data_IF_833194696041
#
_entry.id   IF_833194696041
#
_cell.length_a   1.000
_cell.length_b   1.000
_cell.length_c   1.000
_cell.angle_alpha   90.00
_cell.angle_beta   90.00
_cell.angle_gamma   90.00
#
_symmetry.space_group_name_H-M   'P 1'
#
loop_
_entity.id
_entity.type
_entity.pdbx_description
1 polymer ?
#
# COMPACT_ATOMS: atom_id res chain seq x y z
N UNK A 1 15.20 22.13 -21.91
CA UNK A 1 15.98 20.87 -20.89
C UNK A 1 15.98 19.56 -21.10
N UNK A 2 16.56 18.85 -20.78
CA UNK A 2 16.54 17.47 -20.38
C UNK A 2 15.79 17.24 -18.82
N UNK A 3 14.71 16.42 -18.97
CA UNK A 3 14.40 16.26 -18.06
C UNK A 3 14.67 15.01 -17.09
N UNK A 4 15.48 14.54 -17.58
CA UNK A 4 16.49 13.23 -17.02
C UNK A 4 17.48 13.07 -17.82
N UNK A 5 18.65 12.73 -17.27
CA UNK A 5 20.42 11.90 -17.57
C UNK A 5 20.26 10.63 -17.28
N UNK A 6 20.56 9.93 -17.96
CA UNK A 6 20.80 8.47 -18.29
C UNK A 6 22.68 8.01 -17.88
N UNK A 7 23.48 7.85 -16.89
CA UNK A 7 24.40 7.34 -16.76
C UNK A 7 24.49 5.58 -17.23
N UNK A 8 24.87 5.34 -18.33
CA UNK A 8 25.12 3.99 -18.61
C UNK A 8 26.05 3.11 -17.65
N UNK A 9 27.32 4.39 -17.79
CA UNK A 9 28.53 3.39 -16.40
C UNK A 9 28.00 3.02 -15.02
N UNK A 10 27.03 3.71 -14.69
CA UNK A 10 26.63 3.58 -13.27
C UNK A 10 25.18 3.25 -13.12
N UNK A 11 24.74 3.05 -14.53
CA UNK A 11 23.05 2.29 -14.72
C UNK A 11 22.19 3.05 -13.95
N UNK A 12 22.02 4.34 -13.77
CA UNK A 12 21.25 5.47 -13.29
C UNK A 12 21.22 6.13 -14.25
N UNK A 13 19.32 6.81 -13.74
CA UNK A 13 18.91 7.76 -14.19
C UNK A 13 18.80 8.61 -13.01
N UNK A 14 18.92 9.90 -13.38
CA UNK A 14 19.00 10.76 -12.43
C UNK A 14 18.13 12.07 -12.86
N UNK A 15 16.99 12.42 -12.58
CA UNK A 15 16.33 13.56 -12.46
C UNK A 15 16.69 14.79 -12.07
N UNK A 16 15.93 15.86 -12.50
CA UNK A 16 16.43 17.08 -12.24
C UNK A 16 15.74 18.59 -12.71
N UNK A 17 15.58 19.21 -11.81
CA UNK A 17 14.36 19.93 -11.67
C UNK A 17 13.28 20.18 -11.52
N UNK A 18 12.35 20.95 -11.81
CA UNK A 18 10.83 20.47 -10.89
C UNK A 18 10.22 19.60 -12.17
N UNK A 19 10.14 19.70 -13.22
CA UNK A 19 9.70 18.93 -14.88
C UNK A 19 9.96 17.34 -14.30
N UNK A 20 11.20 17.40 -14.35
CA UNK A 20 11.88 16.15 -13.68
C UNK A 20 11.50 15.51 -12.28
N UNK A 21 11.62 16.08 -11.57
CA UNK A 21 10.96 15.60 -10.22
C UNK A 21 9.32 15.37 -10.35
N UNK A 22 8.84 15.82 -11.19
CA UNK A 22 7.28 16.11 -11.60
C UNK A 22 7.15 14.31 -12.27
N UNK A 23 7.96 14.44 -12.89
CA UNK A 23 8.10 12.97 -13.92
C UNK A 23 8.57 11.69 -13.20
N UNK A 24 9.25 12.29 -12.12
CA UNK A 24 9.77 10.70 -11.32
C UNK A 24 8.18 10.34 -9.78
N UNK A 25 7.57 11.11 -9.63
CA UNK A 25 6.52 11.58 -8.70
C UNK A 25 5.90 10.42 -9.29
N UNK A 26 5.42 11.36 -11.10
CA UNK A 26 4.05 10.59 -11.43
C UNK A 26 4.45 8.79 -11.71
N UNK A 27 5.72 8.54 -12.06
CA UNK A 27 5.88 7.17 -12.09
C UNK A 27 6.14 6.40 -11.01
N UNK A 28 6.51 7.03 -9.69
CA UNK A 28 6.36 6.14 -8.72
C UNK A 28 4.92 5.96 -8.07
N UNK A 29 4.17 7.11 -8.21
CA UNK A 29 2.46 6.82 -8.11
C UNK A 29 2.06 5.62 -8.90
N UNK A 30 2.59 5.74 -10.43
CA UNK A 30 1.95 5.08 -11.01
C UNK A 30 2.14 3.11 -11.04
N UNK A 31 3.66 3.08 -10.35
CA UNK A 31 4.41 1.80 -9.80
C UNK A 31 3.74 1.38 -8.52
N UNK A 32 3.61 2.50 -7.41
CA UNK A 32 2.83 1.90 -6.50
C UNK A 32 1.07 1.35 -6.21
N UNK A 33 0.33 2.60 -7.16
CA UNK A 33 -0.95 2.73 -7.31
C UNK A 33 -1.19 2.21 -8.49
N UNK A 34 -1.08 2.16 -9.66
CA UNK A 34 -1.24 1.48 -10.68
C UNK A 34 -1.71 0.03 -11.22
N UNK A 35 -2.10 -0.04 -12.23
CA UNK A 35 -2.99 -1.28 -12.33
C UNK A 35 -2.26 -2.32 -11.96
N UNK A 36 -2.90 -3.58 -10.63
CA UNK A 36 -2.09 -4.54 -10.71
C UNK A 36 -1.86 -4.42 -8.96
N UNK A 37 -1.70 -3.23 -8.87
CA UNK A 37 -1.03 -2.79 -7.13
C UNK A 37 0.31 -4.19 -6.62
N UNK A 38 1.56 -3.43 -7.01
CA UNK A 38 2.71 -4.36 -6.43
C UNK A 38 2.77 -4.36 -4.81
N UNK A 39 2.15 -5.51 -3.99
CA UNK A 39 2.38 -5.42 -2.73
C UNK A 39 3.67 -5.43 -2.29
N UNK A 40 5.02 -5.73 -2.73
CA UNK A 40 6.15 -4.62 -2.36
C UNK A 40 6.72 -3.42 -1.98
N UNK A 41 5.65 -2.65 -3.15
CA UNK A 41 5.60 -1.41 -3.52
C UNK A 41 4.90 -0.24 -2.64
N UNK A 42 3.61 -0.95 -2.69
CA UNK A 42 2.52 -0.57 -1.48
C UNK A 42 3.54 -0.93 0.03
N UNK A 43 3.87 -1.54 0.44
CA UNK A 43 4.45 -1.86 1.84
C UNK A 43 5.96 -1.02 2.08
N UNK A 44 6.21 -0.73 1.24
CA UNK A 44 7.53 -0.08 1.28
C UNK A 44 7.47 1.78 1.76
N UNK A 45 8.25 1.40 3.18
CA UNK A 45 8.44 2.26 4.26
C UNK A 45 9.15 3.49 3.36
N UNK A 46 10.57 3.21 2.43
CA UNK A 46 11.30 4.04 2.15
C UNK A 46 10.51 4.70 0.58
N UNK A 47 9.56 3.39 -0.17
CA UNK A 47 8.99 4.72 -1.00
C UNK A 47 7.96 5.27 -0.71
N UNK A 48 7.33 5.48 0.40
CA UNK A 48 6.18 6.54 0.98
C UNK A 48 6.86 7.39 1.72
N UNK A 49 8.02 7.67 1.82
CA UNK A 49 8.97 8.81 2.40
C UNK A 49 9.07 9.63 1.05
N UNK A 50 9.59 8.69 0.38
CA UNK A 50 10.68 9.20 -0.86
C UNK A 50 8.93 10.46 -1.85
N UNK A 51 7.75 9.80 -1.82
CA UNK A 51 6.73 9.93 -2.14
C UNK A 51 5.69 11.19 -1.43
N UNK A 52 5.91 11.15 -0.56
CA UNK A 52 5.82 12.47 0.67
C UNK A 52 6.39 13.72 0.59
N UNK A 53 7.85 13.48 0.23
CA UNK A 53 8.90 14.21 0.06
C UNK A 53 8.76 15.26 -0.89
N UNK A 54 8.66 14.45 -2.26
CA UNK A 54 8.59 14.55 -3.39
C UNK A 54 6.71 15.68 -3.64
N UNK A 55 6.00 15.11 -2.75
CA UNK A 55 4.48 15.79 -2.77
C UNK A 55 4.58 17.16 -2.17
N UNK A 56 5.20 17.31 -1.08
CA UNK A 56 5.79 18.30 -0.33
C UNK A 56 6.63 19.85 -1.29
N UNK A 57 7.28 18.79 -2.25
CA UNK A 57 8.32 20.12 -2.58
C UNK A 57 8.01 20.45 -3.96
N UNK A 58 6.88 19.47 -4.55
CA UNK A 58 6.16 19.66 -6.10
C UNK A 58 4.64 20.98 -6.06
N UNK A 59 5.00 21.69 -6.29
CA UNK A 59 3.43 22.41 -6.58
C UNK A 59 2.28 21.73 -6.71
N UNK A 60 1.33 21.57 -5.59
CA UNK A 60 0.04 21.21 -6.36
C UNK A 60 -0.23 22.01 -7.43
N UNK A 61 -0.28 21.30 -8.46
CA UNK A 61 -1.33 21.44 -9.63
C UNK A 61 -2.92 21.31 -10.13
N UNK A 62 -2.83 21.07 -9.41
CA UNK A 62 -4.31 19.73 -9.20
C UNK A 62 -4.40 18.92 -10.52
N UNK A 63 -3.43 18.26 -10.62
CA UNK A 63 -3.50 16.98 -11.41
C UNK A 63 -3.41 15.51 -10.73
N UNK A 64 -2.84 15.87 -9.54
CA UNK A 64 -2.02 14.67 -8.81
C UNK A 64 -3.41 13.44 -8.28
N UNK A 65 -4.23 12.99 -8.95
CA UNK A 65 -5.22 12.18 -8.70
C UNK A 65 -6.14 13.35 -8.68
N UNK A 66 -7.07 13.25 -9.48
CA UNK A 66 -8.38 14.39 -9.40
C UNK A 66 -9.31 13.95 -8.26
N UNK A 67 -8.59 14.80 -7.48
CA UNK A 67 -8.94 15.52 -5.82
C UNK A 67 -10.60 15.68 -6.71
N UNK A 68 -11.73 15.17 -6.80
CA UNK A 68 -13.08 15.39 -7.02
C UNK A 68 -13.56 15.97 -5.80
N UNK A 69 -14.33 17.14 -5.94
CA UNK A 69 -14.43 17.24 -4.18
C UNK A 69 -16.10 16.52 -3.81
N UNK A 70 -15.39 15.18 -2.90
CA UNK A 70 -16.67 14.66 -2.76
C UNK A 70 -16.83 12.91 -3.07
N UNK A 71 -15.66 12.99 -3.60
CA UNK A 71 -15.13 11.59 -4.29
C UNK A 71 -14.08 10.80 -3.61
N UNK A 72 -14.04 9.55 -3.07
CA UNK A 72 -13.17 9.48 -2.15
C UNK A 72 -11.89 8.94 -3.41
N UNK A 73 -10.75 8.97 -2.72
CA UNK A 73 -9.64 9.15 -4.01
C UNK A 73 -9.27 7.39 -4.14
N UNK A 74 -9.46 6.33 -3.15
CA UNK A 74 -9.13 5.26 -3.15
C UNK A 74 -10.96 4.64 -3.57
N UNK A 75 -11.19 3.80 -4.51
CA UNK A 75 -12.49 3.08 -4.04
C UNK A 75 -12.30 1.61 -3.52
N UNK A 76 -13.32 1.10 -3.65
CA UNK A 76 -13.26 -0.18 -2.49
C UNK A 76 -12.43 -1.71 -2.97
N UNK A 77 -12.28 -1.75 -4.52
CA UNK A 77 -11.32 -2.46 -4.74
C UNK A 77 -9.40 -1.74 -4.56
N UNK A 78 -9.13 -0.57 -4.11
CA UNK A 78 -8.14 -0.49 -4.09
C UNK A 78 -8.18 -0.33 -2.35
N UNK A 79 -8.67 -0.28 -1.52
CA UNK A 79 -9.07 -0.73 -0.32
C UNK A 79 -8.85 -1.92 0.21
N UNK A 80 -9.56 -2.85 -0.64
CA UNK A 80 -9.38 -4.31 -0.42
C UNK A 80 -7.85 -4.77 -1.33
N UNK A 81 -7.12 -4.52 -1.76
CA UNK A 81 -5.52 -4.21 -2.51
C UNK A 81 -4.63 -4.36 -1.17
N UNK A 82 -4.98 -3.07 -1.16
CA UNK A 82 -4.25 -2.20 0.20
C UNK A 82 -4.15 -3.66 1.82
N UNK A 83 -5.73 -4.25 1.98
CA UNK A 83 -5.62 -5.26 2.91
C UNK A 83 -4.63 -5.88 2.57
N UNK A 84 -5.16 -6.83 1.10
CA UNK A 84 -4.18 -8.13 0.89
C UNK A 84 -3.14 -7.83 0.95
N UNK A 85 -2.25 -6.36 0.38
CA UNK A 85 -0.78 -6.45 0.71
C UNK A 85 -0.33 -6.65 1.99
N UNK A 86 -1.26 -5.64 3.00
CA UNK A 86 -0.78 -5.84 4.57
C UNK A 86 -1.37 -7.64 5.15
N UNK A 87 -2.12 -8.36 4.75
CA UNK A 87 -2.03 -9.71 4.97
C UNK A 87 -1.06 -10.97 4.58
N UNK A 88 -0.55 -10.18 2.99
CA UNK A 88 0.79 -11.37 2.47
C UNK A 88 2.02 -10.95 2.96
N UNK A 89 2.32 -9.64 3.10
CA UNK A 89 3.49 -9.07 3.81
C UNK A 89 3.43 -8.62 5.12
N UNK A 90 2.46 -8.68 5.63
CA UNK A 90 2.23 -8.33 7.49
C UNK A 90 3.55 -9.15 8.12
N UNK A 91 4.01 -9.82 7.59
CA UNK A 91 4.86 -10.61 8.21
C UNK A 91 6.46 -9.94 7.85
N UNK A 92 6.70 -9.80 7.05
CA UNK A 92 7.94 -9.01 6.23
C UNK A 92 8.21 -7.53 7.34
N UNK A 93 6.91 -6.77 7.30
CA UNK A 93 6.77 -4.92 7.67
C UNK A 93 6.45 -5.40 9.29
N UNK A 94 6.30 -6.52 10.20
CA UNK A 94 5.83 -6.56 11.46
C UNK A 94 4.71 -6.21 12.02
N UNK A 95 3.89 -6.32 10.90
CA UNK A 95 2.24 -5.76 11.46
C UNK A 95 1.77 -6.64 12.41
N UNK A 96 1.64 -8.05 12.55
CA UNK A 96 1.05 -9.00 13.60
C UNK A 96 1.64 -8.19 15.29
N UNK A 97 2.79 -7.33 15.30
CA UNK A 97 3.57 -6.76 16.35
C UNK A 97 2.97 -5.54 16.83
N UNK A 98 2.30 -5.13 16.01
CA UNK A 98 2.07 -3.48 15.55
C UNK A 98 1.12 -3.57 16.98
N UNK A 99 0.86 -2.37 17.60
CA UNK A 99 -0.37 -2.27 18.27
C UNK A 99 -1.15 -0.62 17.22
N UNK A 100 -2.58 -1.05 17.64
CA UNK A 100 -3.70 -0.80 16.98
C UNK A 100 -3.33 1.22 16.48
N UNK A 101 -2.85 1.64 17.56
CA UNK A 101 -2.19 2.65 16.56
C UNK A 101 -1.22 2.92 15.77
N UNK A 102 -0.46 2.08 15.86
CA UNK A 102 0.49 1.71 15.33
C UNK A 102 0.47 1.23 13.85
N UNK A 103 -0.86 0.09 13.51
CA UNK A 103 -1.30 -0.07 12.56
C UNK A 103 -1.92 0.50 11.69
N UNK A 104 -3.03 1.74 12.27
CA UNK A 104 -3.31 2.66 11.61
C UNK A 104 -2.29 3.85 11.29
N UNK A 105 -1.16 4.18 11.78
CA UNK A 105 -0.59 4.85 11.47
C UNK A 105 0.23 4.83 9.95
N UNK A 106 0.49 3.32 10.21
CA UNK A 106 1.35 2.62 8.65
C UNK A 106 0.46 2.61 8.01
N UNK A 107 -1.25 2.15 8.01
CA UNK A 107 -2.03 2.06 6.82
C UNK A 107 -2.29 3.86 6.53
N UNK A 108 -1.77 4.49 7.04
CA UNK A 108 -2.21 6.16 6.68
C UNK A 108 -0.71 6.71 5.90
N UNK A 109 0.42 6.57 6.57
CA UNK A 109 1.75 6.86 6.22
C UNK A 109 2.81 6.07 5.02
N UNK A 110 1.89 4.93 5.07
CA UNK A 110 3.33 3.97 4.64
C UNK A 110 2.52 3.53 3.38
N UNK A 111 0.92 2.73 3.36
CA UNK A 111 0.24 2.24 2.32
C UNK A 111 -0.62 3.31 1.65
N UNK A 112 -1.36 4.34 2.41
CA UNK A 112 -1.87 4.74 0.88
C UNK A 112 -0.86 6.05 1.23
N UNK A 113 0.06 6.16 1.10
CA UNK A 113 1.31 7.25 0.80
C UNK A 113 1.37 8.09 -0.09
N UNK A 114 1.38 8.63 -0.81
CA UNK A 114 1.28 10.21 0.07
C UNK A 114 -0.37 10.67 0.15
N UNK A 115 -1.30 9.85 -0.45
CA UNK A 115 -2.13 10.15 -0.49
C UNK A 115 -3.29 10.30 1.42
N UNK A 116 -4.24 10.79 1.96
CA UNK A 116 -4.36 10.23 2.80
C UNK A 116 -5.91 9.55 2.64
N UNK A 117 -5.98 8.80 3.80
CA UNK A 117 -7.25 8.05 4.31
C UNK A 117 -7.95 8.90 5.52
N UNK A 118 -9.23 8.27 5.40
CA UNK A 118 -10.27 8.96 5.91
C UNK A 118 -10.45 7.53 7.54
N UNK A 119 -10.96 7.90 8.44
CA UNK A 119 -11.24 6.95 9.10
C UNK A 119 -11.56 5.90 9.04
N UNK A 120 -13.13 6.44 8.03
CA UNK A 120 -13.88 5.12 7.59
C UNK A 120 -13.29 4.46 7.05
N UNK A 121 -12.21 4.77 5.89
CA UNK A 121 -11.25 3.81 4.82
C UNK A 121 -10.40 2.75 6.05
N UNK A 122 -9.91 3.92 6.92
CA UNK A 122 -8.98 2.68 7.60
C UNK A 122 -9.33 2.08 8.45
N UNK A 123 -10.82 2.09 8.92
CA UNK A 123 -11.77 0.91 9.84
C UNK A 123 -12.12 0.10 8.57
N UNK A 124 -12.90 -0.01 7.20
CA UNK A 124 -13.01 -0.94 6.11
C UNK A 124 -11.66 -1.70 6.05
N UNK A 125 -10.17 -1.28 5.86
CA UNK A 125 -8.98 -1.97 5.56
C UNK A 125 -8.69 -3.06 6.98
N UNK A 126 -9.05 -2.34 8.30
CA UNK A 126 -8.84 -3.42 9.37
C UNK A 126 -9.68 -4.28 9.44
N UNK A 127 -11.25 -3.96 9.03
CA UNK A 127 -12.24 -5.15 9.27
C UNK A 127 -11.71 -5.82 8.24
N UNK A 128 -11.52 -5.89 7.25
CA UNK A 128 -11.28 -7.08 6.27
C UNK A 128 -9.63 -7.94 6.33
N UNK A 129 -9.10 -7.31 7.22
CA UNK A 129 -7.67 -8.05 7.42
C UNK A 129 -8.10 -8.96 8.99
N UNK A 130 -8.58 -8.29 9.51
CA UNK A 130 -9.46 -9.16 10.76
C UNK A 130 -9.88 -10.18 10.40
N UNK A 131 -11.33 -10.19 9.08
CA UNK A 131 -11.95 -10.70 8.35
C UNK A 131 -11.09 -12.21 8.02
N UNK A 132 -10.50 -11.59 7.37
CA UNK A 132 -9.08 -13.01 6.78
C UNK A 132 -8.57 -13.90 7.37
N UNK A 133 -7.82 -12.95 8.58
CA UNK A 133 -6.99 -13.61 9.99
C UNK A 133 -8.46 -14.87 10.38
N UNK A 134 -9.57 -13.93 10.86
CA UNK A 134 -10.45 -15.29 11.69
C UNK A 134 -11.11 -16.28 10.55
N UNK A 135 -11.01 -16.11 9.54
CA UNK A 135 -11.30 -17.02 8.45
C UNK A 135 -10.07 -17.81 8.77
N UNK A 136 -8.71 -17.48 7.94
CA UNK A 136 -8.02 -18.80 8.18
C UNK A 136 -7.32 -19.33 10.03
N UNK A 137 -7.58 -18.65 10.94
CA UNK A 137 -8.09 -19.46 12.16
C UNK A 137 -9.03 -20.46 11.89
N UNK A 138 -10.03 -20.37 11.28
CA UNK A 138 -11.52 -21.16 11.31
C UNK A 138 -11.16 -22.59 10.36
N UNK A 139 -9.68 -22.32 9.73
CA UNK A 139 -9.32 -23.22 8.50
C UNK A 139 -8.45 -24.11 9.55
N UNK A 140 -7.78 -23.80 9.99
CA UNK A 140 -6.54 -23.86 11.22
C UNK A 140 -7.15 -24.88 12.09
N UNK A 141 -8.28 -24.57 12.31
CA UNK A 141 -8.74 -25.36 13.86
C UNK A 141 -9.66 -26.52 12.88
N UNK A 142 -10.54 -26.37 11.84
CA UNK A 142 -11.18 -27.54 11.22
C UNK A 142 -10.17 -28.32 10.69
N UNK A 143 -8.73 -28.18 10.24
CA UNK A 143 -7.94 -29.37 10.12
C UNK A 143 -7.56 -29.91 11.18
N UNK A 144 -7.56 -29.05 12.77
CA UNK A 144 -6.57 -30.21 13.55
C UNK A 144 -7.73 -30.84 14.54
N UNK A 145 -9.27 -30.58 13.82
CA UNK A 145 -9.71 -31.45 14.66
C UNK A 145 -9.73 -33.03 14.00
N UNK A 146 -9.36 -34.08 14.86
CA UNK A 146 -8.88 -35.52 14.42
C UNK A 146 -10.20 -36.34 13.41
N UNK A 147 -9.63 -35.92 12.32
CA UNK A 147 -10.68 -37.09 11.30
C UNK A 147 -11.35 -38.26 11.69
N UNK A 148 -12.52 -38.02 12.45
CA UNK A 148 -13.26 -39.67 13.10
C UNK A 148 -12.19 -40.53 12.29
N UNK A 149 -11.74 -41.22 12.96
CA UNK A 149 -11.49 -42.77 12.74
C UNK A 149 -13.00 -43.43 12.63
N UNK A 150 -13.46 -43.77 10.75
CA UNK A 150 -14.23 -44.77 10.83
C UNK A 150 -14.02 -46.00 11.71
N UNK A 151 -15.47 -46.17 12.32
CA UNK A 151 -15.60 -47.07 13.06
C UNK A 151 -15.74 -48.38 12.08
N UNK A 152 -14.84 -49.50 11.91
CA UNK A 152 -15.24 -50.80 11.83
C UNK A 152 -16.06 -51.57 13.25
N UNK A 153 -17.41 -51.21 12.82
CA UNK A 153 -18.00 -52.40 13.54
C UNK A 153 -18.05 -54.00 13.36
#
# INVERSE_FOLDING_TARGET
MSVFRFDPERKSVTFEGDAGLDLLYDLLLRAKFGDGYEKPLLVSPWLAVLLKQLDQFLPDDGQWFPEQPGRPIFDEDDLLAMGDAVIEEGHTVGWWTMTEPEKRAYLRDTIAAPHPLTDAEVEFIEADIDAAVEQARQLVEAVSEPLALPGHG
#
